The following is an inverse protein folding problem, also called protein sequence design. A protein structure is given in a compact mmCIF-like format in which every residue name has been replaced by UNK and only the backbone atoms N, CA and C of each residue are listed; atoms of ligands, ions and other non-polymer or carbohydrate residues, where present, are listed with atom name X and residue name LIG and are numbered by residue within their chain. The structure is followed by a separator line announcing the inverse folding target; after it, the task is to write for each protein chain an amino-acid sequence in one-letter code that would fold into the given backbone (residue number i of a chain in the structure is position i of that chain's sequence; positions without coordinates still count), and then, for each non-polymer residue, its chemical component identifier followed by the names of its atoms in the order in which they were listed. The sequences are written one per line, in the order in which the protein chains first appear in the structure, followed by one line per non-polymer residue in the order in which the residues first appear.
data_IF_715427619200
#
_entry.id   IF_715427619200
#
_cell.length_a   1.000
_cell.length_b   1.000
_cell.length_c   1.000
_cell.angle_alpha   90.00
_cell.angle_beta   90.00
_cell.angle_gamma   90.00
#
_symmetry.space_group_name_H-M   'P 1'
#
loop_
_entity.id
_entity.type
_entity.pdbx_description
1 polymer ?
#
# COMPACT_ATOMS: atom_id res chain seq x y z
N UNK A 1 13.17 -49.16 -42.16
CA UNK A 1 14.21 -49.58 -41.09
C UNK A 1 12.97 -48.71 -40.09
N UNK A 2 12.20 -49.27 -39.40
CA UNK A 2 11.66 -49.72 -38.60
C UNK A 2 11.05 -48.70 -37.57
N UNK A 3 10.28 -47.91 -37.21
CA UNK A 3 9.71 -47.32 -36.62
C UNK A 3 9.22 -48.16 -35.44
N UNK A 4 9.24 -47.02 -34.11
CA UNK A 4 8.92 -47.77 -32.78
C UNK A 4 8.07 -46.70 -32.17
N UNK A 5 6.37 -46.68 -31.96
CA UNK A 5 6.03 -45.80 -30.88
C UNK A 5 5.88 -46.59 -29.21
N UNK A 6 6.47 -46.33 -28.55
CA UNK A 6 6.01 -46.80 -26.93
C UNK A 6 4.39 -47.24 -26.48
N UNK A 7 4.05 -47.60 -26.42
CA UNK A 7 2.96 -48.60 -26.02
C UNK A 7 2.69 -48.00 -24.58
N UNK A 8 1.43 -47.06 -23.79
CA UNK A 8 0.83 -46.58 -22.86
C UNK A 8 -0.23 -47.32 -22.80
N UNK A 9 -0.81 -48.56 -21.75
CA UNK A 9 -1.20 -49.09 -21.08
C UNK A 9 -0.74 -49.63 -19.74
N UNK A 10 -0.64 -49.58 -18.61
CA UNK A 10 -1.00 -50.30 -17.71
C UNK A 10 -1.41 -48.86 -16.30
N UNK A 11 -2.81 -49.51 -15.92
CA UNK A 11 -3.79 -48.74 -14.60
C UNK A 11 -3.12 -49.46 -13.68
N UNK A 12 -2.53 -49.09 -12.66
CA UNK A 12 -2.65 -49.69 -11.12
C UNK A 12 -4.31 -49.54 -10.59
N UNK A 13 -4.36 -50.39 -9.29
CA UNK A 13 -6.21 -50.67 -9.06
C UNK A 13 -6.05 -49.71 -8.10
N UNK A 14 -7.07 -49.08 -7.80
CA UNK A 14 -7.22 -48.69 -6.10
C UNK A 14 -7.55 -48.67 -5.40
N UNK A 15 -7.59 -48.54 -3.78
CA UNK A 15 -7.32 -49.64 -2.76
C UNK A 15 -9.03 -48.89 -2.11
N UNK A 16 -9.34 -50.26 -1.91
CA UNK A 16 -11.13 -50.01 -1.39
C UNK A 16 -11.15 -49.60 0.26
N UNK A 17 -11.94 -49.03 0.25
CA UNK A 17 -12.74 -48.02 2.23
C UNK A 17 -13.07 -49.05 2.21
N UNK A 18 -12.33 -49.97 3.50
CA UNK A 18 -12.88 -50.14 4.93
C UNK A 18 -14.24 -49.45 5.64
N UNK A 19 -15.55 -49.24 6.02
CA UNK A 19 -16.31 -48.78 6.94
C UNK A 19 -16.45 -48.83 8.55
N UNK A 20 -15.77 -47.96 9.26
CA UNK A 20 -15.84 -48.42 10.44
C UNK A 20 -17.01 -47.57 11.49
N UNK A 21 -17.65 -48.71 12.32
CA UNK A 21 -18.83 -48.33 12.90
C UNK A 21 -18.33 -47.25 13.97
N UNK A 22 -19.65 -46.63 14.43
CA UNK A 22 -19.56 -45.43 15.27
C UNK A 22 -19.65 -45.91 17.03
N UNK A 23 -18.49 -45.54 17.83
CA UNK A 23 -18.44 -45.49 18.76
C UNK A 23 -18.92 -44.32 19.85
N UNK A 24 -20.11 -44.75 20.28
CA UNK A 24 -20.36 -43.16 21.42
C UNK A 24 -20.34 -43.32 22.74
N UNK A 25 -19.34 -41.62 23.19
CA UNK A 25 -19.12 -41.62 24.52
C UNK A 25 -19.80 -40.08 24.21
N UNK A 26 -20.88 -39.54 25.16
CA UNK A 26 -20.96 -38.63 25.37
C UNK A 26 -19.90 -38.08 26.93
N UNK A 27 -19.70 -36.48 26.52
CA UNK A 27 -19.08 -35.94 27.36
C UNK A 27 -18.98 -34.59 26.89
N UNK A 28 -19.54 -33.94 28.05
CA UNK A 28 -20.57 -32.57 28.69
C UNK A 28 -19.63 -30.98 27.75
N UNK A 29 -20.34 -29.92 27.84
CA UNK A 29 -19.84 -28.86 26.67
C UNK A 29 -18.51 -28.76 27.08
N UNK A 30 -17.55 -28.74 26.58
CA UNK A 30 -15.98 -27.24 26.71
C UNK A 30 -16.71 -26.64 25.88
N UNK A 31 -16.77 -25.22 26.25
CA UNK A 31 -16.75 -24.16 25.43
C UNK A 31 -15.21 -24.21 24.20
N UNK A 32 -15.84 -24.96 22.75
CA UNK A 32 -14.80 -24.39 22.37
C UNK A 32 -14.70 -23.27 21.47
N UNK A 33 -13.87 -22.30 22.04
CA UNK A 33 -13.17 -21.14 21.29
C UNK A 33 -13.29 -21.67 19.48
N UNK A 34 -14.00 -20.98 18.59
CA UNK A 34 -14.07 -21.12 17.31
C UNK A 34 -13.55 -20.59 17.13
N UNK A 35 -12.53 -21.36 16.48
CA UNK A 35 -11.44 -20.59 15.87
C UNK A 35 -11.58 -19.83 14.37
N UNK A 36 -11.06 -18.72 14.80
CA UNK A 36 -11.22 -17.39 13.84
C UNK A 36 -10.89 -18.21 12.53
N UNK A 37 -12.04 -17.73 11.77
CA UNK A 37 -11.64 -18.09 9.56
C UNK A 37 -10.00 -17.27 9.72
N UNK A 38 -9.77 -18.03 8.75
CA UNK A 38 -8.16 -17.38 8.17
C UNK A 38 -8.27 -16.39 7.28
N UNK A 39 -9.99 -16.19 7.07
CA UNK A 39 -9.52 -14.52 6.09
C UNK A 39 -11.11 -13.94 6.52
N UNK A 40 -10.98 -14.17 8.05
CA UNK A 40 -11.42 -12.91 9.24
C UNK A 40 -10.75 -10.94 9.13
N UNK A 41 -11.39 -10.46 8.81
CA UNK A 41 -10.59 -8.80 9.04
C UNK A 41 -11.50 -8.14 9.51
N UNK A 42 -10.95 -7.80 11.10
CA UNK A 42 -11.79 -6.75 11.86
C UNK A 42 -11.13 -5.49 11.87
N UNK A 43 -11.97 -4.14 12.19
CA UNK A 43 -11.33 -2.76 12.12
C UNK A 43 -12.11 -1.91 13.27
N UNK A 44 -11.14 -1.90 14.39
CA UNK A 44 -11.05 -0.62 14.94
C UNK A 44 -10.68 0.38 15.36
N UNK A 45 -11.12 1.61 15.88
CA UNK A 45 -10.99 2.81 15.54
C UNK A 45 -10.94 3.36 17.13
N UNK A 46 -10.53 4.81 17.62
CA UNK A 46 -10.86 5.87 18.44
C UNK A 46 -12.31 5.80 18.05
N UNK A 47 -12.56 6.21 19.07
CA UNK A 47 -13.99 6.96 19.28
C UNK A 47 -14.55 7.86 18.67
N UNK A 48 -13.79 8.96 18.40
CA UNK A 48 -14.54 9.91 17.66
C UNK A 48 -13.60 9.97 15.97
N UNK A 49 -13.40 9.09 16.14
CA UNK A 49 -12.64 8.84 14.15
C UNK A 49 -13.59 9.00 13.53
N UNK A 50 -15.12 8.11 13.56
CA UNK A 50 -15.78 8.85 12.06
C UNK A 50 -16.09 9.96 12.13
N UNK A 51 -16.72 10.62 13.40
CA UNK A 51 -16.76 12.03 13.51
C UNK A 51 -15.45 12.86 12.94
N UNK A 52 -14.61 12.47 13.27
CA UNK A 52 -13.27 13.46 12.47
C UNK A 52 -13.56 13.12 10.73
N UNK A 53 -13.47 12.07 10.18
CA UNK A 53 -13.62 12.05 8.75
C UNK A 53 -14.87 12.16 8.34
N UNK A 54 -15.85 12.56 9.00
CA UNK A 54 -17.12 13.29 8.83
C UNK A 54 -16.94 15.16 8.37
N UNK A 55 -16.73 15.31 9.85
CA UNK A 55 -16.06 17.12 10.05
C UNK A 55 -15.39 17.32 9.00
N UNK A 56 -14.04 16.46 8.51
CA UNK A 56 -12.88 16.88 7.29
C UNK A 56 -13.47 16.30 5.62
N UNK A 57 -14.63 15.52 5.90
CA UNK A 57 -15.46 15.68 4.64
C UNK A 57 -14.30 14.20 3.91
N UNK A 58 -14.41 13.34 4.29
CA UNK A 58 -13.02 12.82 3.67
C UNK A 58 -13.14 11.60 4.31
N UNK A 59 -13.08 10.39 3.13
CA UNK A 59 -12.36 9.00 3.16
C UNK A 59 -11.40 8.66 3.02
N UNK A 60 -10.94 8.12 3.51
CA UNK A 60 -9.86 7.09 3.26
C UNK A 60 -9.33 5.91 2.48
N UNK A 61 -8.42 5.80 1.41
CA UNK A 61 -8.07 4.68 0.94
C UNK A 61 -6.72 4.27 1.20
N UNK A 62 -6.58 2.76 1.62
CA UNK A 62 -5.46 2.51 1.72
C UNK A 62 -5.26 1.06 1.16
N UNK A 63 -3.98 0.66 0.39
CA UNK A 63 -3.37 -0.88 0.25
C UNK A 63 -3.06 -1.71 1.24
N UNK A 64 -3.14 -2.65 1.06
CA UNK A 64 -2.43 -4.09 1.72
C UNK A 64 -1.24 -4.82 1.01
N UNK A 65 -0.38 -5.18 1.15
CA UNK A 65 1.06 -5.57 0.91
C UNK A 65 0.31 -7.24 0.20
N UNK A 66 0.32 -8.47 1.65
CA UNK A 66 0.38 -10.02 1.12
C UNK A 66 -1.55 -10.37 1.19
N UNK A 67 -2.37 -9.47 2.08
CA UNK A 67 -3.52 -9.63 1.81
C UNK A 67 -4.11 -9.53 0.34
N UNK A 68 -3.61 -8.38 -0.31
CA UNK A 68 -3.60 -7.84 -1.37
C UNK A 68 -5.05 -7.32 -1.35
N UNK A 69 -5.47 -6.10 -0.64
CA UNK A 69 -6.46 -5.43 -0.24
C UNK A 69 -6.56 -4.08 -0.41
N UNK A 70 -7.29 -3.24 -1.90
CA UNK A 70 -7.53 -2.16 -1.09
C UNK A 70 -8.74 -1.83 0.03
N UNK A 71 -8.79 -1.65 0.59
CA UNK A 71 -9.65 -0.70 1.73
C UNK A 71 -9.83 0.19 1.84
N UNK A 72 -11.25 0.90 2.08
CA UNK A 72 -11.34 2.45 2.60
C UNK A 72 -12.27 2.65 3.84
N UNK A 73 -12.59 3.48 4.40
CA UNK A 73 -13.01 3.96 5.55
C UNK A 73 -13.35 5.37 5.54
N UNK A 74 -14.95 4.93 6.01
CA UNK A 74 -16.30 6.55 5.47
C UNK A 74 -16.46 6.51 6.55
N UNK A 75 -17.99 6.72 6.43
CA UNK A 75 -18.48 7.17 7.14
C UNK A 75 -20.05 6.48 7.13
N UNK A 76 -20.75 5.72 7.38
CA UNK A 76 -22.22 5.61 7.62
C UNK A 76 -23.23 6.26 7.58
N UNK A 77 -24.55 6.15 7.60
CA UNK A 77 -25.15 7.41 7.35
C UNK A 77 -25.77 7.22 9.07
N UNK A 78 -25.60 6.10 10.07
CA UNK A 78 -25.87 6.43 11.28
C UNK A 78 -24.69 7.29 11.89
N UNK A 79 -23.79 7.62 11.27
CA UNK A 79 -22.53 7.90 11.77
C UNK A 79 -20.91 6.93 12.33
N UNK A 80 -21.70 5.46 12.14
CA UNK A 80 -20.44 4.63 12.35
C UNK A 80 -19.24 4.61 11.63
N UNK A 81 -18.33 4.08 11.37
CA UNK A 81 -17.33 3.89 10.33
C UNK A 81 -17.86 2.97 9.26
N UNK A 82 -17.98 3.19 8.12
CA UNK A 82 -17.93 2.04 7.05
C UNK A 82 -16.87 2.36 6.62
N UNK A 83 -16.93 0.29 6.32
CA UNK A 83 -15.59 -0.29 6.11
C UNK A 83 -15.93 -0.96 4.81
N UNK A 84 -15.47 -0.69 3.74
CA UNK A 84 -14.87 -1.31 2.38
C UNK A 84 -13.91 -2.09 1.78
N UNK A 85 -13.83 -3.73 0.78
CA UNK A 85 -12.87 -4.16 0.68
C UNK A 85 -12.80 -4.59 -0.77
N UNK A 86 -11.68 -4.42 -1.54
CA UNK A 86 -11.49 -5.30 -2.77
C UNK A 86 -10.40 -5.53 -2.54
N UNK A 87 -10.24 -6.90 -3.21
CA UNK A 87 -9.20 -8.09 -3.61
C UNK A 87 -8.58 -7.33 -4.99
N UNK A 88 -6.83 -6.63 -5.03
CA UNK A 88 -6.21 -6.81 -6.00
C UNK A 88 -4.52 -7.15 -5.48
N UNK A 89 -4.00 -8.41 -6.03
CA UNK A 89 -3.39 -9.35 -5.99
C UNK A 89 -1.76 -8.28 -5.57
N UNK A 90 -1.69 -8.21 -4.88
CA UNK A 90 -0.29 -7.81 -3.77
C UNK A 90 -0.43 -5.74 -4.06
N UNK A 91 -1.30 -5.20 -3.85
CA UNK A 91 -1.21 -3.92 -4.18
C UNK A 91 -0.87 -3.10 -3.12
N UNK A 92 0.20 -2.21 -3.85
CA UNK A 92 0.97 -1.38 -2.69
C UNK A 92 0.81 -0.36 -3.46
N UNK A 93 1.66 0.81 -4.18
CA UNK A 93 1.63 2.20 -4.31
C UNK A 93 -0.09 2.35 -4.67
N UNK A 94 -0.77 3.43 -4.14
CA UNK A 94 -1.79 4.20 -4.23
C UNK A 94 -1.82 5.58 -4.51
N UNK A 95 -2.58 6.14 -5.51
CA UNK A 95 -2.84 7.62 -5.48
C UNK A 95 -4.13 8.07 -6.12
N UNK A 96 -4.61 9.10 -5.35
CA UNK A 96 -5.71 9.31 -5.64
C UNK A 96 -6.10 10.84 -6.70
N UNK A 97 -6.79 10.69 -7.18
CA UNK A 97 -7.26 12.57 -7.81
C UNK A 97 -7.74 13.44 -6.48
N UNK A 98 -6.61 14.21 -6.25
CA UNK A 98 -7.24 15.05 -4.58
C UNK A 98 -7.80 15.90 -5.15
N UNK A 99 -8.17 16.30 -5.94
CA UNK A 99 -8.97 17.26 -6.64
C UNK A 99 -10.98 17.08 -6.48
N UNK A 100 -11.11 15.99 -7.34
CA UNK A 100 -12.24 15.39 -7.43
C UNK A 100 -12.62 13.95 -6.70
N UNK A 101 -11.64 13.40 -6.28
CA UNK A 101 -11.68 11.74 -5.96
C UNK A 101 -12.78 11.17 -6.63
N UNK A 102 -12.13 11.01 -8.16
CA UNK A 102 -12.89 10.50 -8.49
C UNK A 102 -12.41 9.00 -9.91
N UNK A 103 -10.81 9.12 -9.39
CA UNK A 103 -9.61 8.58 -10.42
C UNK A 103 -8.65 8.09 -9.17
N UNK A 104 -8.11 6.95 -9.08
CA UNK A 104 -7.39 6.27 -8.57
C UNK A 104 -6.65 5.56 -9.23
N UNK A 105 -5.44 5.44 -9.13
CA UNK A 105 -4.42 4.36 -9.38
C UNK A 105 -3.84 3.78 -8.59
N UNK A 106 -3.41 2.16 -8.76
CA UNK A 106 -2.94 1.70 -7.65
C UNK A 106 -1.97 0.35 -8.66
N UNK A 107 -1.00 0.42 -8.03
CA UNK A 107 0.04 -0.65 -8.24
C UNK A 107 -0.17 -2.40 -8.05
N UNK A 108 0.26 -2.99 -8.97
CA UNK A 108 -0.43 -4.45 -8.22
C UNK A 108 0.47 -5.48 -8.16
N UNK A 109 0.80 -6.74 -8.09
CA UNK A 109 1.81 -7.84 -8.33
C UNK A 109 2.51 -7.90 -9.78
N UNK A 110 1.89 -7.55 -10.87
CA UNK A 110 2.58 -7.41 -12.32
C UNK A 110 1.45 -6.09 -13.58
N UNK A 111 1.04 -5.45 -12.46
CA UNK A 111 0.17 -4.22 -13.24
C UNK A 111 -0.50 -3.00 -12.55
N UNK A 112 -0.08 -1.89 -13.34
CA UNK A 112 -0.85 -0.76 -12.89
C UNK A 112 -2.35 -0.67 -13.15
N UNK A 113 -2.95 -0.29 -12.14
CA UNK A 113 -4.62 -0.27 -12.85
C UNK A 113 -4.69 1.73 -12.23
N UNK A 114 -6.02 1.76 -13.27
CA UNK A 114 -6.73 2.98 -13.06
C UNK A 114 -8.17 2.23 -12.95
N UNK A 115 -8.55 2.84 -11.60
CA UNK A 115 -9.96 2.89 -10.98
C UNK A 115 -10.77 4.11 -11.51
N UNK A 116 -11.86 4.21 -11.79
CA UNK A 116 -12.53 4.76 -12.10
C UNK A 116 -14.21 5.05 -11.52
N UNK A 117 -14.51 6.11 -10.44
CA UNK A 117 -16.00 6.12 -10.04
C UNK A 117 -16.88 6.36 -11.55
N UNK A 118 -17.63 5.24 -11.46
CA UNK A 118 -18.38 5.46 -12.02
C UNK A 118 -19.99 5.81 -12.40
N UNK A 119 -19.87 6.67 -10.77
CA UNK A 119 -21.62 7.28 -10.55
C UNK A 119 -21.62 9.01 -11.03
N UNK A 120 -22.68 9.12 -11.38
CA UNK A 120 -22.92 10.65 -11.48
C UNK A 120 -23.17 11.49 -10.32
N UNK A 121 -22.70 12.66 -10.96
CA UNK A 121 -23.05 13.40 -9.76
C UNK A 121 -24.02 13.30 -8.63
N UNK A 122 -23.71 13.26 -7.56
CA UNK A 122 -25.21 13.02 -6.71
C UNK A 122 -25.57 11.86 -6.59
N UNK A 123 -25.51 10.45 -7.33
CA UNK A 123 -26.08 9.51 -7.62
C UNK A 123 -25.04 8.13 -6.62
N UNK A 124 -26.00 7.31 -6.31
CA UNK A 124 -25.57 6.24 -5.02
C UNK A 124 -26.00 4.83 -5.50
N UNK A 125 -24.78 4.01 -5.62
CA UNK A 125 -25.00 2.85 -5.61
C UNK A 125 -24.90 1.88 -4.04
N UNK A 126 -26.03 1.17 -3.83
CA UNK A 126 -26.10 0.49 -2.56
C UNK A 126 -25.78 1.60 -1.54
N UNK A 127 -25.86 2.99 -1.68
CA UNK A 127 -26.18 4.06 -0.37
C UNK A 127 -24.50 4.46 -0.24
N UNK A 128 -23.70 3.99 -1.26
CA UNK A 128 -22.39 4.06 -1.62
C UNK A 128 -22.18 5.41 -2.28
N UNK A 129 -21.70 6.50 -2.00
CA UNK A 129 -21.19 7.73 -3.26
C UNK A 129 -20.24 7.50 -4.30
N UNK A 130 -19.00 6.76 -4.45
CA UNK A 130 -18.32 6.66 -5.27
C UNK A 130 -18.71 4.96 -5.45
N UNK A 131 -18.53 4.87 -6.67
CA UNK A 131 -18.58 3.30 -7.26
C UNK A 131 -17.24 3.33 -8.05
N UNK A 132 -16.04 2.70 -7.21
CA UNK A 132 -14.34 2.77 -8.06
C UNK A 132 -14.68 1.37 -8.80
N UNK A 133 -14.37 0.91 -10.42
CA UNK A 133 -14.09 0.18 -11.29
C UNK A 133 -12.95 0.38 -12.32
N UNK A 134 -12.33 -1.07 -11.85
CA UNK A 134 -11.34 -0.95 -12.97
C UNK A 134 -11.63 -0.64 -14.08
N UNK A 135 -10.68 0.52 -14.87
CA UNK A 135 -10.94 0.46 -16.04
C UNK A 135 -9.99 0.35 -17.61
N UNK A 136 -8.66 0.65 -16.92
CA UNK A 136 -7.28 0.45 -17.68
C UNK A 136 -6.41 -0.18 -16.87
N UNK A 137 -5.35 -1.02 -17.34
CA UNK A 137 -4.59 -2.16 -16.69
C UNK A 137 -3.48 -2.20 -17.67
N UNK A 138 -2.28 -1.36 -17.56
CA UNK A 138 -0.80 -1.87 -17.84
C UNK A 138 -0.12 -2.87 -17.02
N UNK A 139 0.19 -3.50 -17.98
CA UNK A 139 1.09 -5.21 -17.84
C UNK A 139 2.56 -4.64 -17.65
N UNK A 140 3.29 -4.21 -16.22
CA UNK A 140 4.47 -4.26 -16.27
C UNK A 140 5.20 -5.42 -16.49
N UNK A 141 4.51 -6.49 -15.69
CA UNK A 141 5.59 -7.36 -14.77
C UNK A 141 5.98 -7.39 -13.65
N UNK A 142 6.45 -7.92 -13.19
CA UNK A 142 6.71 -7.92 -11.20
C UNK A 142 8.16 -6.70 -11.67
N UNK A 143 7.59 -5.54 -11.01
CA UNK A 143 8.83 -4.80 -11.24
C UNK A 143 8.66 -3.96 -9.76
N UNK A 144 7.87 -4.64 -8.64
CA UNK A 144 7.81 -4.28 -7.62
C UNK A 144 7.89 -3.14 -7.54
N UNK A 145 6.65 -2.18 -7.92
CA UNK A 145 6.12 -1.00 -7.83
C UNK A 145 5.30 -0.06 -6.80
N UNK A 146 6.56 0.20 -5.81
CA UNK A 146 6.39 0.36 -4.42
C UNK A 146 5.37 1.81 -4.04
N UNK A 147 5.74 2.45 -5.15
CA UNK A 147 5.18 3.85 -4.81
C UNK A 147 4.77 4.93 -6.42
N UNK A 148 3.85 5.49 -6.38
CA UNK A 148 3.29 5.90 -7.32
C UNK A 148 2.66 7.51 -7.53
N UNK A 149 2.74 8.23 -8.50
CA UNK A 149 2.12 9.68 -8.71
C UNK A 149 1.34 9.57 -9.86
N UNK A 150 1.00 10.56 -9.89
CA UNK A 150 0.02 11.03 -11.49
C UNK A 150 -0.04 12.76 -11.56
N UNK A 151 0.90 12.83 -12.56
CA UNK A 151 1.01 14.39 -12.80
C UNK A 151 -0.31 15.12 -13.63
N UNK A 152 -0.03 16.42 -13.48
CA UNK A 152 -1.51 17.37 -14.39
C UNK A 152 -1.65 17.22 -15.61
N UNK A 153 -1.07 16.30 -16.25
CA UNK A 153 -1.41 15.58 -17.82
C UNK A 153 -1.31 14.08 -18.02
N UNK A 154 -1.56 13.45 -16.72
CA UNK A 154 -1.95 11.84 -16.79
C UNK A 154 -1.13 11.09 -16.81
N UNK A 155 0.46 11.74 -17.25
CA UNK A 155 1.39 10.92 -17.07
C UNK A 155 1.53 9.69 -16.00
N UNK A 156 1.37 8.63 -15.64
CA UNK A 156 1.92 7.64 -14.63
C UNK A 156 3.61 7.79 -14.61
N UNK A 157 3.85 8.02 -13.26
CA UNK A 157 5.17 7.91 -12.96
C UNK A 157 5.54 7.47 -11.72
N UNK A 158 6.12 6.08 -11.24
CA UNK A 158 6.25 5.00 -10.62
C UNK A 158 7.69 5.00 -9.78
N UNK A 159 7.79 4.34 -9.14
CA UNK A 159 9.71 3.54 -8.64
C UNK A 159 9.21 2.44 -8.93
N UNK A 160 9.97 2.00 -9.56
CA UNK A 160 10.19 0.28 -10.31
C UNK A 160 11.65 -0.23 -9.20
N UNK A 161 11.06 -0.66 -8.39
CA UNK A 161 12.29 -1.01 -6.96
C UNK A 161 13.49 -2.09 -7.87
N UNK A 162 12.70 -2.99 -8.13
CA UNK A 162 13.44 -4.43 -9.09
C UNK A 162 14.67 -3.55 -9.78
N UNK A 163 14.13 -2.35 -10.47
CA UNK A 163 15.76 -2.05 -11.28
C UNK A 163 15.91 -1.08 -11.14
N UNK A 164 15.63 -0.31 -9.23
CA UNK A 164 16.59 0.57 -8.98
C UNK A 164 16.09 2.04 -10.00
N UNK A 165 14.85 2.51 -10.15
CA UNK A 165 14.92 3.73 -11.19
C UNK A 165 12.69 4.33 -10.81
N UNK A 166 12.96 5.48 -11.09
CA UNK A 166 11.59 6.17 -11.31
C UNK A 166 11.49 5.65 -13.01
N UNK A 167 10.31 5.31 -13.17
CA UNK A 167 9.35 4.72 -14.48
C UNK A 167 8.55 5.44 -14.95
N UNK A 168 7.81 5.02 -15.95
CA UNK A 168 6.35 5.35 -16.47
C UNK A 168 6.35 4.23 -17.37
N UNK A 169 4.67 4.15 -17.58
CA UNK A 169 4.04 2.89 -18.19
C UNK A 169 4.59 2.90 -19.96
N UNK A 170 4.47 2.16 -20.27
CA UNK A 170 4.63 1.95 -21.86
C UNK A 170 3.75 0.88 -22.43
N UNK A 171 3.17 1.42 -23.47
CA UNK A 171 2.10 0.43 -24.47
C UNK A 171 2.62 -0.28 -25.00
N UNK A 172 3.79 -0.84 -25.38
CA UNK A 172 4.60 -1.50 -26.07
C UNK A 172 5.97 -2.64 -25.53
N UNK A 173 6.37 -2.19 -24.17
CA UNK A 173 6.96 -3.13 -23.20
C UNK A 173 6.65 -2.54 -21.69
N UNK A 174 7.62 -3.28 -20.77
CA UNK A 174 6.91 -3.34 -19.41
C UNK A 174 6.94 -1.94 -18.78
N UNK A 175 7.93 -1.40 -19.25
CA UNK A 175 8.08 0.10 -18.73
C UNK A 175 8.85 0.74 -19.49
N UNK A 176 8.70 2.51 -19.22
CA UNK A 176 9.72 3.34 -19.73
C UNK A 176 10.38 3.81 -18.13
N UNK A 177 12.02 4.05 -18.54
CA UNK A 177 12.78 4.62 -17.19
C UNK A 177 12.73 5.66 -17.76
N UNK A 178 12.90 6.51 -16.85
CA UNK A 178 12.76 8.27 -16.33
C UNK A 178 14.40 9.07 -15.91
N UNK A 179 14.65 8.10 -14.75
CA UNK A 179 15.34 8.69 -13.88
C UNK A 179 16.39 7.45 -13.23
N UNK A 180 17.47 7.14 -12.55
CA UNK A 180 18.02 6.54 -11.51
C UNK A 180 19.11 7.15 -10.89
N UNK A 181 18.88 6.49 -9.50
CA UNK A 181 20.36 7.24 -8.60
C UNK A 181 21.25 7.40 -9.58
N UNK A 182 22.62 8.15 -9.01
CA UNK A 182 23.82 8.28 -9.85
C UNK A 182 24.67 7.03 -9.10
N UNK A 183 24.23 7.03 -8.19
CA UNK A 183 25.15 5.72 -7.81
C UNK A 183 24.78 4.15 -7.91
N UNK A 184 23.39 3.93 -8.67
CA UNK A 184 23.27 2.72 -9.66
C UNK A 184 23.85 2.54 -11.01
N UNK A 185 24.71 1.99 -10.79
CA UNK A 185 25.56 1.88 -12.18
C UNK A 185 24.87 1.18 -13.57
N UNK A 186 23.78 0.80 -13.51
CA UNK A 186 22.75 -0.01 -14.56
C UNK A 186 21.48 -0.38 -14.24
N UNK A 187 20.26 -0.67 -15.27
CA UNK A 187 19.15 -1.32 -14.32
C UNK A 187 18.96 -2.54 -15.23
N UNK A 188 19.10 -3.25 -13.74
CA UNK A 188 19.00 -4.77 -13.59
C UNK A 188 17.99 -5.22 -12.94
N UNK A 189 17.57 -6.14 -13.01
CA UNK A 189 16.35 -7.26 -12.10
C UNK A 189 17.17 -7.26 -11.20
N UNK A 190 18.03 -6.38 -9.86
CA UNK A 190 18.31 -7.20 -9.02
C UNK A 190 18.70 -6.18 -7.58
N UNK A 191 17.30 -5.52 -7.36
CA UNK A 191 16.85 -4.49 -6.09
C UNK A 191 18.35 -3.86 -5.78
N UNK A 192 19.00 -3.38 -6.57
CA UNK A 192 20.24 -3.08 -5.78
C UNK A 192 20.36 -1.63 -4.33
N UNK A 193 19.31 -0.76 -4.62
CA UNK A 193 19.25 0.21 -3.24
C UNK A 193 17.98 0.16 -2.88
N UNK A 194 17.22 -0.99 -3.54
CA UNK A 194 15.47 -0.68 -2.65
C UNK A 194 15.30 0.62 -2.51
N UNK A 195 15.19 1.40 -4.11
CA UNK A 195 13.83 2.59 -4.14
C UNK A 195 12.59 2.33 -4.27
N UNK A 196 12.24 3.12 -3.11
CA UNK A 196 10.90 2.49 -2.53
C UNK A 196 9.82 3.92 -2.32
N UNK A 197 10.60 5.23 -2.34
CA UNK A 197 9.10 6.30 -2.33
C UNK A 197 9.36 7.62 -3.18
N UNK A 198 8.75 8.31 -3.80
CA UNK A 198 8.22 9.12 -4.09
C UNK A 198 7.66 10.14 -3.91
N UNK A 199 8.53 11.44 -3.49
CA UNK A 199 7.90 12.96 -3.88
C UNK A 199 7.62 13.50 -4.84
N UNK A 200 6.18 14.16 -5.20
CA UNK A 200 6.18 14.78 -5.98
C UNK A 200 6.14 16.56 -6.05
N UNK A 201 6.68 17.64 -6.13
CA UNK A 201 6.23 18.67 -6.26
C UNK A 201 6.27 19.71 -7.68
N UNK A 202 4.92 20.28 -7.89
CA UNK A 202 4.79 21.23 -9.17
C UNK A 202 4.72 20.25 -10.59
N UNK A 203 3.80 18.73 -9.85
CA UNK A 203 4.20 17.65 -11.54
C UNK A 203 5.28 17.44 -11.84
N UNK A 204 6.23 17.16 -10.54
CA UNK A 204 7.74 16.55 -10.93
C UNK A 204 8.01 15.80 -9.79
N UNK A 205 8.88 14.78 -9.96
CA UNK A 205 9.70 14.27 -9.12
C UNK A 205 10.77 14.99 -8.60
N UNK A 206 10.62 15.23 -7.11
CA UNK A 206 11.42 15.99 -6.37
C UNK A 206 12.79 15.47 -5.58
N UNK A 207 11.92 14.35 -5.08
CA UNK A 207 12.63 13.22 -3.85
C UNK A 207 12.42 12.17 -4.25
N UNK A 208 12.79 11.18 -4.28
CA UNK A 208 13.05 9.54 -3.78
C UNK A 208 13.74 9.10 -2.08
N UNK A 209 13.43 7.97 -1.61
CA UNK A 209 13.58 7.66 -0.81
C UNK A 209 14.65 6.27 -1.08
N UNK A 210 15.59 5.57 -0.74
CA UNK A 210 16.46 3.79 -0.90
C UNK A 210 16.75 3.65 0.40
N UNK A 211 16.86 2.48 0.54
CA UNK A 211 17.27 1.89 2.28
C UNK A 211 18.65 1.67 1.59
N UNK A 212 19.16 2.21 0.81
CA UNK A 212 20.86 2.25 0.28
C UNK A 212 21.49 2.72 -0.43
N UNK A 213 22.54 2.97 -0.79
CA UNK A 213 23.14 3.18 -1.59
C UNK A 213 23.71 2.35 -2.35
N UNK A 214 23.44 1.43 -2.40
CA UNK A 214 24.42 0.05 -3.03
C UNK A 214 24.00 -0.08 -4.14
N UNK A 215 25.12 -0.75 -4.97
CA UNK A 215 25.13 -0.83 -6.54
C UNK A 215 25.23 -2.62 -6.91
N UNK A 216 25.24 -3.31 -5.94
CA UNK A 216 24.99 -4.83 -5.87
C UNK A 216 24.24 -5.41 -5.59
N UNK A 217 23.33 -6.30 -6.27
CA UNK A 217 22.19 -7.61 -6.17
C UNK A 217 21.42 -7.90 -4.76
N UNK A 218 20.57 -6.81 -4.21
CA UNK A 218 20.18 -7.00 -3.12
C UNK A 218 20.79 -6.24 -1.61
N UNK A 219 21.96 -5.50 -1.69
CA UNK A 219 23.04 -5.35 -1.27
C UNK A 219 22.34 -4.09 -0.28
N UNK A 220 20.89 -4.33 -0.42
CA UNK A 220 20.31 -3.07 0.48
C UNK A 220 20.34 -3.50 1.77
N UNK A 221 19.98 -4.88 1.87
CA UNK A 221 19.78 -5.99 3.21
C UNK A 221 20.74 -5.79 4.23
N UNK A 222 21.92 -5.67 3.96
CA UNK A 222 22.74 -5.49 5.17
C UNK A 222 23.09 -4.37 5.47
N UNK A 223 22.50 -3.44 4.96
CA UNK A 223 22.22 -2.10 5.48
C UNK A 223 20.80 -1.33 5.97
N UNK A 224 20.45 -2.14 6.29
CA UNK A 224 18.85 -1.96 6.39
C UNK A 224 18.95 -1.10 8.07
N UNK A 225 19.74 -0.94 9.14
CA UNK A 225 19.49 0.06 9.73
C UNK A 225 20.41 1.65 9.90
N UNK A 226 20.75 1.79 8.75
CA UNK A 226 21.43 3.45 8.88
C UNK A 226 22.10 3.77 7.18
N UNK A 227 21.28 2.46 6.58
CA UNK A 227 21.82 2.81 5.20
C UNK A 227 20.94 3.77 4.25
N UNK A 228 19.82 3.89 4.74
CA UNK A 228 18.66 5.04 3.77
C UNK A 228 19.15 6.27 3.64
N UNK A 229 18.59 6.85 2.70
CA UNK A 229 19.00 8.10 2.13
C UNK A 229 17.83 8.39 1.47
N UNK A 230 17.86 10.07 1.38
CA UNK A 230 17.06 10.62 0.59
C UNK A 230 17.50 11.58 -0.41
N UNK A 231 16.87 11.20 -1.51
CA UNK A 231 17.71 11.93 -2.74
C UNK A 231 17.46 13.42 -3.92
N UNK A 232 17.74 13.87 -4.10
CA UNK A 232 16.90 14.55 -5.16
C UNK A 232 17.10 14.58 -6.31
N UNK A 233 15.85 14.63 -7.16
CA UNK A 233 15.89 14.55 -8.21
C UNK A 233 15.45 15.79 -9.02
N UNK A 234 16.19 15.61 -10.28
CA UNK A 234 16.78 15.20 -11.01
C UNK A 234 18.67 15.13 -10.71
N UNK A 235 19.11 16.21 -9.75
CA UNK A 235 20.38 15.88 -9.57
C UNK A 235 20.83 15.27 -8.98
N UNK A 236 20.55 14.13 -8.26
CA UNK A 236 20.97 12.63 -7.87
C UNK A 236 22.04 13.26 -6.15
N UNK A 237 21.59 14.37 -6.01
CA UNK A 237 22.32 14.42 -4.57
C UNK A 237 21.75 13.84 -3.74
N UNK A 238 22.51 13.44 -2.27
CA UNK A 238 21.77 12.87 -1.35
C UNK A 238 21.64 14.03 -0.32
N UNK A 239 20.48 14.49 -0.02
CA UNK A 239 19.76 15.83 0.59
C UNK A 239 19.35 14.93 2.44
N UNK A 240 19.67 13.68 2.35
CA UNK A 240 19.59 13.28 4.32
C UNK A 240 19.99 11.87 4.05
N UNK A 241 21.12 11.68 5.16
CA UNK A 241 21.53 10.04 4.74
C UNK A 241 21.41 9.64 6.22
N UNK A 242 21.33 8.09 7.28
CA UNK A 242 21.77 7.68 8.25
C UNK A 242 20.35 7.58 8.84
N UNK A 243 19.27 7.20 7.94
CA UNK A 243 17.95 6.81 8.38
C UNK A 243 17.94 4.77 7.79
N UNK A 244 17.03 4.49 8.93
CA UNK A 244 16.48 3.19 8.74
C UNK A 244 15.06 2.64 7.57
N UNK A 245 15.57 2.12 6.73
CA UNK A 245 14.52 1.75 5.64
C UNK A 245 13.52 3.13 5.95
N UNK A 246 13.79 4.31 4.77
CA UNK A 246 12.92 5.02 4.95
C UNK A 246 11.73 5.02 3.86
N UNK A 247 10.98 5.85 4.32
CA UNK A 247 9.42 5.48 3.22
C UNK A 247 8.82 6.75 2.96
N UNK A 248 7.75 6.37 1.86
CA UNK A 248 6.51 7.52 1.71
C UNK A 248 7.28 8.81 2.03
N UNK A 249 7.88 9.41 1.02
CA UNK A 249 8.22 10.62 0.99
C UNK A 249 7.09 11.93 0.45
N UNK A 250 7.14 12.83 1.39
CA UNK A 250 5.61 13.53 0.21
C UNK A 250 5.84 15.21 1.03
N UNK A 251 6.02 15.50 -0.54
CA UNK A 251 5.98 17.38 -0.53
C UNK A 251 4.76 18.00 0.36
N UNK A 252 4.47 18.62 1.42
CA UNK A 252 3.25 18.99 2.00
C UNK A 252 3.49 20.11 2.81
N UNK A 253 2.72 21.58 2.12
CA UNK A 253 3.00 22.80 2.86
C UNK A 253 4.38 23.12 2.76
N UNK A 254 5.03 23.09 1.84
CA UNK A 254 6.82 23.30 1.27
C UNK A 254 7.57 22.32 1.97
N UNK A 255 7.04 21.76 3.11
CA UNK A 255 7.92 20.77 3.89
C UNK A 255 8.53 19.11 3.43
N UNK A 256 9.12 18.66 3.20
CA UNK A 256 9.28 16.83 2.79
C UNK A 256 9.22 16.30 4.08
N UNK A 257 8.11 15.58 4.11
CA UNK A 257 7.69 14.37 5.18
C UNK A 257 8.32 13.41 4.76
N UNK A 258 8.53 12.42 5.69
CA UNK A 258 9.37 10.92 5.52
C UNK A 258 8.95 10.04 6.41
N UNK A 259 9.05 8.83 6.42
CA UNK A 259 9.03 7.79 7.41
C UNK A 259 10.19 7.41 7.77
N UNK A 260 11.04 7.32 8.80
CA UNK A 260 12.26 6.59 9.52
C UNK A 260 11.37 5.26 9.47
N UNK A 261 11.31 4.31 8.98
CA UNK A 261 9.87 3.05 8.99
C UNK A 261 10.44 1.96 9.70
N UNK A 262 12.15 2.16 9.46
CA UNK A 262 12.66 0.90 10.67
C UNK A 262 13.27 1.34 12.02
N UNK A 263 13.31 2.54 12.24
CA UNK A 263 13.53 2.99 13.66
C UNK A 263 11.91 3.38 14.58
N UNK A 264 10.53 3.99 13.12
CA UNK A 264 9.08 3.79 13.99
C UNK A 264 8.74 5.30 14.38
N UNK A 265 9.67 6.15 13.06
CA UNK A 265 9.15 7.31 13.43
C UNK A 265 8.54 8.21 12.14
N UNK A 266 7.81 8.85 12.40
CA UNK A 266 7.04 9.46 11.29
C UNK A 266 7.78 11.35 11.68
N UNK A 267 8.50 12.12 10.79
CA UNK A 267 8.96 13.11 10.51
C UNK A 267 9.44 14.51 9.09
N UNK A 268 10.46 14.93 8.95
CA UNK A 268 10.30 15.40 7.72
C UNK A 268 12.06 15.77 8.07
N UNK A 269 12.03 15.79 6.81
CA UNK A 269 13.51 16.53 6.65
C UNK A 269 14.32 17.87 6.55
N UNK A 270 14.55 18.55 7.58
CA UNK A 270 15.64 19.63 7.83
C UNK A 270 16.57 19.88 6.26
N UNK A 271 16.07 20.35 5.35
CA UNK A 271 17.00 20.38 3.71
C UNK A 271 18.34 21.24 4.01
N UNK A 272 18.41 21.99 5.06
CA UNK A 272 19.52 23.04 5.16
C UNK A 272 20.42 21.69 6.27
N UNK A 273 19.75 21.70 7.13
CA UNK A 273 20.93 20.31 8.01
C UNK A 273 20.81 19.07 7.51
N UNK A 274 20.47 18.46 6.62
CA UNK A 274 20.47 17.42 5.77
C UNK A 274 19.93 16.14 6.62
N UNK A 275 19.12 16.95 7.78
CA UNK A 275 18.90 15.79 9.02
C UNK A 275 17.39 15.27 9.03
N UNK A 276 17.29 14.07 9.46
CA UNK A 276 15.59 13.64 10.00
C UNK A 276 15.44 14.57 10.95
N UNK A 277 13.86 15.14 11.22
CA UNK A 277 13.53 15.54 12.66
C UNK A 277 12.62 14.81 12.80
N UNK A 278 12.14 14.05 14.06
CA UNK A 278 11.02 12.98 14.39
C UNK A 278 10.16 14.13 14.63
N UNK A 279 8.89 13.43 14.80
CA UNK A 279 7.48 14.81 14.92
C UNK A 279 6.59 13.64 16.24
N UNK A 280 6.42 12.48 15.41
CA UNK A 280 5.56 11.15 16.44
C UNK A 280 6.39 9.82 16.14
N UNK A 281 6.37 9.16 17.31
CA UNK A 281 6.73 7.65 17.38
C UNK A 281 5.26 7.03 17.33
N UNK A 282 5.82 5.78 16.35
CA UNK A 282 4.95 5.09 16.19
C UNK A 282 4.66 3.52 16.11
N UNK A 283 3.79 3.21 17.01
CA UNK A 283 4.12 1.55 17.37
C UNK A 283 3.97 0.73 15.89
N UNK A 284 5.06 0.42 15.00
CA UNK A 284 5.11 -0.18 13.88
C UNK A 284 6.00 0.19 12.96
N UNK A 285 6.15 -0.76 11.70
CA UNK A 285 6.70 -0.98 10.39
C UNK A 285 5.78 0.72 9.91
N UNK A 286 6.38 1.62 9.20
CA UNK A 286 5.57 2.84 8.71
C UNK A 286 5.58 2.71 6.99
N UNK A 287 4.45 2.75 6.94
CA UNK A 287 4.26 2.92 5.47
C UNK A 287 3.03 3.68 4.79
N UNK A 288 2.97 4.77 3.82
CA UNK A 288 1.85 5.35 3.37
C UNK A 288 1.80 6.77 4.13
N UNK A 289 1.79 7.72 3.61
CA UNK A 289 1.42 8.97 3.94
C UNK A 289 0.72 9.80 3.35
N UNK A 290 -0.35 10.47 3.81
CA UNK A 290 -1.14 11.32 3.42
C UNK A 290 -1.64 12.40 4.32
N UNK A 291 -2.16 13.54 3.76
CA UNK A 291 -2.70 14.78 4.80
C UNK A 291 -4.05 14.97 4.34
N UNK A 292 -4.63 15.55 5.52
CA UNK A 292 -5.84 16.36 5.39
C UNK A 292 -5.55 17.48 6.20
N UNK A 293 -5.50 18.16 6.20
CA UNK A 293 -5.34 19.99 6.67
C UNK A 293 -4.21 20.15 7.30
N UNK A 294 -4.14 19.98 8.95
CA UNK A 294 -2.86 20.11 9.30
C UNK A 294 -2.65 18.73 9.75
N UNK A 295 -3.15 17.92 9.54
CA UNK A 295 -2.91 16.54 9.97
C UNK A 295 -2.39 15.67 9.38
N UNK A 296 -1.39 14.73 9.33
CA UNK A 296 -0.78 13.67 8.65
C UNK A 296 -1.19 12.03 9.50
N UNK A 297 -1.65 11.32 7.61
CA UNK A 297 -2.29 9.99 7.78
C UNK A 297 -0.80 9.53 7.47
N UNK A 298 -0.84 8.37 8.65
CA UNK A 298 0.75 7.48 8.63
C UNK A 298 0.06 5.85 8.69
N UNK A 299 0.53 4.95 7.96
CA UNK A 299 -0.23 3.28 8.07
C UNK A 299 0.97 2.69 8.44
N UNK A 300 0.87 2.26 9.48
CA UNK A 300 1.51 0.91 10.09
C UNK A 300 1.14 -0.67 9.49
N UNK A 301 2.23 -0.80 9.96
CA UNK A 301 2.45 -2.72 9.73
C UNK A 301 2.98 -3.07 11.06
N UNK A 302 2.65 -4.73 10.94
CA UNK A 302 3.43 -5.39 11.98
C UNK A 302 4.96 -5.93 11.44
N UNK A 303 5.56 -5.77 11.83
CA UNK A 303 7.23 -6.20 11.50
C UNK A 303 7.01 -7.73 11.13
N UNK A 304 7.17 -8.39 10.11
CA UNK A 304 7.59 -9.53 9.54
C UNK A 304 8.42 -10.70 10.54
N UNK A 305 8.34 -11.74 10.78
CA UNK A 305 8.91 -12.69 11.40
C UNK A 305 10.42 -13.02 11.36
N UNK A 306 10.83 -12.54 10.28
CA UNK A 306 11.99 -12.61 9.58
C UNK A 306 12.64 -11.58 8.66
N UNK A 307 12.02 -10.37 8.34
CA UNK A 307 12.60 -9.48 7.39
C UNK A 307 12.53 -8.36 7.66
N UNK A 308 11.76 -8.05 9.12
CA UNK A 308 12.25 -6.80 10.08
C UNK A 308 12.52 -7.02 11.21
N UNK A 309 12.90 -7.99 11.93
CA UNK A 309 13.34 -8.77 13.32
C UNK A 309 14.82 -7.23 12.99
N UNK A 310 15.45 -7.18 14.12
CA UNK A 310 16.91 -6.36 14.37
C UNK A 310 16.99 -5.46 13.97
N UNK A 311 15.54 -4.40 13.67
CA UNK A 311 15.79 -2.83 13.74
C UNK A 311 15.29 -2.43 14.61
N UNK A 312 16.27 -0.59 14.95
CA UNK A 312 15.53 -0.13 15.47
C UNK A 312 14.16 0.42 16.33
N UNK A 313 13.46 -0.04 15.78
CA UNK A 313 12.27 -0.02 15.85
C UNK A 313 11.91 -1.22 17.47
N UNK A 314 12.21 -1.97 17.05
CA UNK A 314 12.44 -3.62 18.42
C UNK A 314 12.74 -3.04 19.49
N UNK A 315 14.23 -2.29 19.95
CA UNK A 315 14.16 -1.14 20.90
C UNK A 315 13.73 -0.40 21.45
N UNK A 316 13.13 0.44 20.35
CA UNK A 316 11.94 1.85 20.48
C UNK A 316 10.38 1.08 21.40
N UNK A 317 9.95 0.01 20.84
CA UNK A 317 8.98 -0.73 21.14
C UNK A 317 8.91 -1.09 22.10
N UNK A 318 10.28 -1.95 22.68
CA UNK A 318 10.43 -2.73 24.20
C UNK A 318 10.77 -1.48 25.00
N UNK A 319 11.65 -0.35 24.38
CA UNK A 319 11.37 0.92 25.63
C UNK A 319 10.45 1.60 25.98
N UNK A 320 9.18 1.28 25.32
CA UNK A 320 8.05 2.40 25.54
C UNK A 320 6.89 0.94 26.11
N UNK A 321 7.20 -0.14 26.26
CA UNK A 321 6.25 -1.31 25.95
C UNK A 321 5.22 -1.33 25.52
N UNK A 322 5.45 -1.01 24.33
CA UNK A 322 4.07 -0.90 23.06
C UNK A 322 4.72 -2.52 22.04
N UNK A 323 3.19 -2.53 21.92
CA UNK A 323 3.21 -3.92 20.99
C UNK A 323 2.99 -2.37 19.63
N UNK A 324 3.65 -4.05 18.43
CA UNK A 324 3.57 -3.60 16.95
C UNK A 324 1.58 -3.45 16.47
N UNK A 325 1.84 -2.47 15.80
CA UNK A 325 -0.10 -2.76 15.14
C UNK A 325 0.37 -2.69 13.76
N UNK A 326 -1.12 -2.87 12.82
CA UNK A 326 -1.28 -2.46 11.40
C UNK A 326 -2.53 -1.95 11.56
N UNK A 327 -2.18 -0.70 11.08
CA UNK A 327 -3.37 0.19 10.50
C UNK A 327 -3.01 1.53 10.25
N UNK A 328 -3.70 2.88 11.13
CA UNK A 328 -3.71 4.16 10.47
C UNK A 328 -3.46 4.85 11.64
N UNK A 329 -2.71 6.00 12.04
CA UNK A 329 -2.38 6.78 13.03
C UNK A 329 -2.63 7.96 11.83
N UNK A 330 -3.49 9.32 12.69
CA UNK A 330 -4.16 10.45 12.34
C UNK A 330 -2.45 11.13 13.26
N UNK A 331 -1.86 12.02 12.79
CA UNK A 331 -1.28 12.48 13.71
C UNK A 331 -1.25 14.29 13.07
N UNK A 332 -1.62 14.85 14.61
CA UNK A 332 -1.52 16.29 14.69
C UNK A 332 -0.14 16.56 14.12
N UNK A 333 0.15 17.44 13.47
CA UNK A 333 1.28 18.22 12.49
C UNK A 333 1.66 19.59 13.37
N UNK A 334 0.56 20.14 14.55
CA UNK A 334 0.59 21.33 15.31
C UNK A 334 1.44 20.58 16.71
N UNK A 335 0.93 19.63 16.62
CA UNK A 335 1.79 19.51 18.70
C UNK A 335 2.64 17.74 18.55
N UNK A 336 2.24 17.23 17.36
CA UNK A 336 3.18 16.02 17.26
C UNK A 336 2.01 14.79 17.91
N UNK A 337 0.95 15.23 17.93
CA UNK A 337 0.18 14.13 19.08
C UNK A 337 -0.66 13.06 18.07
N UNK A 338 -1.16 11.76 18.30
CA UNK A 338 -1.52 10.99 17.90
C UNK A 338 -3.10 11.51 18.13
N UNK A 339 -3.92 12.46 17.46
CA UNK A 339 -5.50 12.58 17.19
C UNK A 339 -6.45 11.34 17.21
N UNK A 340 -6.35 10.64 16.47
CA UNK A 340 -7.03 9.17 15.89
C UNK A 340 -6.25 7.92 15.81
N UNK A 341 -6.77 6.88 15.63
CA UNK A 341 -6.19 5.57 14.97
C UNK A 341 -7.40 4.63 14.43
N UNK A 342 -6.46 4.02 13.45
CA UNK A 342 -7.59 2.62 13.08
C UNK A 342 -6.76 1.68 13.01
N UNK A 343 -7.03 0.26 14.09
CA UNK A 343 -6.56 -1.00 13.80
C UNK A 343 -7.34 -1.74 12.86
N UNK A 344 -6.22 -2.09 11.86
CA UNK A 344 -6.77 -3.45 11.39
C UNK A 344 -5.98 -5.02 11.86
N UNK A 345 -6.77 -6.14 12.01
CA UNK A 345 -6.71 -7.25 12.79
C UNK A 345 -7.10 -8.46 12.14
N UNK A 346 -6.68 -9.46 11.63
CA UNK A 346 -6.70 -11.12 11.03
C UNK A 346 -5.98 -10.98 10.61
N UNK A 347 -6.65 -11.40 8.72
CA UNK A 347 -5.62 -11.14 7.48
C UNK A 347 -4.75 -10.25 7.19
N UNK A 348 -4.94 -9.19 7.92
CA UNK A 348 -3.94 -8.02 7.40
C UNK A 348 -2.99 -7.52 8.46
N UNK A 349 -1.44 -7.79 7.93
CA UNK A 349 -0.88 -7.56 8.92
C UNK A 349 0.24 -6.42 8.40
N UNK A 350 -0.03 -5.85 7.19
CA UNK A 350 1.13 -4.65 6.72
C UNK A 350 -0.28 -4.29 5.48
N UNK A 351 -0.29 -2.73 6.43
CA UNK A 351 -0.75 -1.54 5.23
C UNK A 351 0.79 -1.46 4.08
N UNK A 352 0.47 -0.81 3.09
CA UNK A 352 1.57 -0.70 2.22
C UNK A 352 1.50 1.43 1.71
N UNK A 353 0.14 1.48 1.69
CA UNK A 353 -0.03 3.07 1.04
C UNK A 353 -1.35 3.59 1.37
N UNK A 354 -1.55 5.25 1.60
CA UNK A 354 -2.74 5.48 2.28
C UNK A 354 -2.94 6.39 1.34
N UNK A 355 -4.12 6.97 0.98
CA UNK A 355 -4.46 8.26 -0.02
C UNK A 355 -5.87 9.02 0.49
N UNK A 356 -6.01 10.12 0.72
CA UNK A 356 -7.29 10.82 1.23
C UNK A 356 -8.19 10.98 0.02
N UNK A 357 -9.25 10.69 -0.15
CA UNK A 357 -9.97 10.76 -0.83
C UNK A 357 -11.63 12.21 -0.32
N UNK A 358 -11.22 13.56 -0.25
CA UNK A 358 -11.69 14.98 -0.04
C UNK A 358 -12.98 14.67 -1.14
N UNK A 359 -14.40 15.05 -0.54
CA UNK A 359 -15.36 15.03 -0.40
C UNK A 359 -16.25 13.67 -0.66
N UNK A 360 -15.81 12.84 -0.51
CA UNK A 360 -16.43 11.47 -0.43
C UNK A 360 -16.65 11.09 1.17
N UNK A 361 -17.25 10.16 1.24
CA UNK A 361 -18.20 10.18 2.61
C UNK A 361 -18.29 8.70 2.93
N UNK A 362 -18.29 7.76 1.43
CA UNK A 362 -18.61 6.38 2.02
C UNK A 362 -17.98 5.65 0.21
N UNK A 363 -17.32 5.87 0.08
CA UNK A 363 -16.70 5.02 -1.27
C UNK A 363 -16.85 3.35 -1.21
N UNK A 364 -16.92 2.62 -2.13
CA UNK A 364 -16.67 0.89 -2.64
C UNK A 364 -15.98 0.72 -4.32
N UNK A 365 -15.77 -0.06 -4.08
CA UNK A 365 -14.81 -0.44 -5.58
C UNK A 365 -15.42 -2.40 -6.10
N UNK A 366 -15.66 -2.06 -7.11
CA UNK A 366 -15.24 -3.52 -8.06
C UNK A 366 -14.20 -4.18 -8.31
N UNK A 367 -13.63 -5.13 -8.06
CA UNK A 367 -12.32 -5.85 -8.32
C UNK A 367 -12.96 -7.29 -9.81
N UNK A 368 -11.81 -8.08 -9.59
CA UNK A 368 -11.98 -8.94 -10.57
C UNK A 368 -12.20 -11.07 -10.07
N UNK A 369 -12.27 -10.56 -8.41
CA UNK A 369 -12.69 -11.60 -7.92
C UNK A 369 -14.24 -11.80 -7.93
N UNK A 370 -14.92 -11.58 -8.56
CA UNK A 370 -16.84 -10.93 -8.04
C UNK A 370 -16.84 -10.93 -9.12
N UNK A 371 -18.15 -11.51 -9.65
CA UNK A 371 -19.10 -10.93 -11.10
C UNK A 371 -19.60 -9.90 -11.49
N UNK A 372 -19.97 -8.96 -10.45
CA UNK A 372 -20.38 -7.52 -10.67
C UNK A 372 -19.47 -7.02 -11.71
N UNK A 373 -18.41 -6.90 -11.59
CA UNK A 373 -17.29 -6.31 -12.59
C UNK A 373 -18.21 -6.38 -14.34
N UNK A 374 -18.46 -7.78 -13.96
CA UNK A 374 -19.03 -8.56 -15.22
C UNK A 374 -20.44 -7.35 -16.27
N UNK A 375 -21.30 -7.34 -14.80
CA UNK A 375 -22.79 -6.84 -15.24
C UNK A 375 -22.44 -5.35 -14.86
N UNK A 376 -21.74 -4.34 -13.98
CA UNK A 376 -21.53 -3.31 -14.24
C UNK A 376 -21.08 -2.15 -15.19
N UNK A 377 -21.88 -2.06 -16.04
CA UNK A 377 -21.96 -1.31 -16.98
C UNK A 377 -21.54 0.86 -17.24
N UNK A 378 -20.97 1.13 -17.44
CA UNK A 378 -21.09 2.71 -17.65
C UNK A 378 -20.70 2.84 -19.16
N UNK A 379 -21.34 3.59 -19.79
CA UNK A 379 -21.32 4.22 -21.02
C UNK A 379 -20.88 5.47 -21.20
N UNK A 380 -20.20 6.11 -21.75
CA UNK A 380 -19.35 7.46 -21.95
C UNK A 380 -20.54 8.16 -22.71
N UNK A 381 -20.25 9.70 -22.66
CA UNK A 381 -21.08 10.11 -23.83
C UNK A 381 -20.86 10.37 -25.53
N UNK A 382 -21.37 10.00 -26.36
CA UNK A 382 -21.29 9.69 -27.37
C UNK A 382 -20.79 10.84 -28.44
N UNK A 383 -19.41 10.16 -28.76
CA UNK A 383 -18.73 11.44 -29.87
C UNK A 383 -19.30 11.75 -31.22
N UNK A 384 -19.23 12.89 -31.53
CA UNK A 384 -20.10 12.95 -32.85
C UNK A 384 -18.85 12.56 -33.43
N UNK A 385 -18.95 11.77 -34.70
CA UNK A 385 -18.01 10.82 -35.81
C UNK A 385 -18.16 12.17 -36.78
#
# INVERSE_FOLDING_TARGET
MADETPDITQQEPKPELKAAEPETKQDGPKATTQARPDSWLEVSASRHFAGWLAHWKVSLAFTTYQAGKLLFLGVNPDGRLSIFERTFNRCMGLWADGKTSRTLWLSSLYQIWRVEDSLAAGEKHQGYDRLFIPRVGYTTGDVDAHDLAVDSKGRIIFINTLFSCISTVSEKKSFKPLWKPPFVSKLATEDRCHLNGLAMENDKPVYVTSCSTSDVADGWRDRRMNGGVVVAVPSGEIVAKDLSMPHSPRMYEGRLYVHNSGAGFFGYIDLKAGKFEPIAFCPGYLRGLAFVGHYAIVGLSKPRDRTFTGLALDGELSKRGAEPQCGLQVIDLKTGDVAHWARVEGVVSELYDVSALPGVVRPMALGFKTDEIQRTLAMDEAAQL
#
